data_IF_401810865349
#
_entry.id   IF_401810865349
#
_cell.length_a   1.000
_cell.length_b   1.000
_cell.length_c   1.000
_cell.angle_alpha   90.00
_cell.angle_beta   90.00
_cell.angle_gamma   90.00
#
_symmetry.space_group_name_H-M   'P 1'
#
loop_
_entity.id
_entity.type
_entity.pdbx_description
1 polymer ?
#
# COMPACT_ATOMS: atom_id res chain seq x y z
N UNK A 1 9.07 0.09 35.15
CA UNK A 1 8.08 -0.31 35.07
C UNK A 1 9.03 -2.18 36.62
N UNK A 2 9.31 -2.78 35.58
CA UNK A 2 10.17 -3.91 36.56
C UNK A 2 10.78 -3.87 37.29
N UNK A 3 11.47 -2.76 36.77
CA UNK A 3 12.81 -2.60 38.16
C UNK A 3 11.86 -1.92 39.52
N UNK A 4 10.70 -1.42 38.74
CA UNK A 4 10.13 -0.52 40.21
C UNK A 4 9.41 -1.45 41.03
N UNK A 5 8.94 -2.11 40.68
CA UNK A 5 8.17 -3.76 41.29
C UNK A 5 9.14 -4.17 42.24
N UNK A 6 11.03 -4.65 41.60
CA UNK A 6 12.31 -5.27 42.22
C UNK A 6 12.52 -4.31 43.16
N UNK A 7 12.40 -2.59 43.23
CA UNK A 7 12.96 -1.75 44.25
C UNK A 7 12.21 -2.06 45.39
N UNK A 8 10.65 -1.82 44.98
CA UNK A 8 9.42 -2.38 46.18
C UNK A 8 9.70 -3.14 47.05
N UNK A 9 10.02 -4.50 46.30
CA UNK A 9 10.26 -5.47 47.02
C UNK A 9 11.20 -5.56 47.85
N UNK A 10 12.55 -5.20 47.42
CA UNK A 10 13.92 -5.08 48.31
C UNK A 10 13.18 -3.93 49.13
N UNK A 11 12.90 -2.83 49.40
CA UNK A 11 12.69 -2.00 50.40
C UNK A 11 11.19 -2.70 51.45
N UNK A 12 10.47 -3.75 51.13
CA UNK A 12 9.89 -4.07 51.82
C UNK A 12 10.64 -5.19 52.71
N UNK A 13 11.45 -5.66 52.21
CA UNK A 13 12.14 -6.39 52.97
C UNK A 13 13.59 -6.20 53.88
N UNK A 14 14.18 -4.71 53.36
CA UNK A 14 14.28 -3.75 54.18
C UNK A 14 14.00 -3.57 55.58
N UNK A 15 12.30 -2.97 55.33
CA UNK A 15 12.18 -2.70 56.17
C UNK A 15 11.48 -4.00 57.69
N UNK A 16 11.37 -5.26 57.22
CA UNK A 16 11.01 -5.69 57.93
C UNK A 16 12.04 -6.25 58.30
N UNK A 17 13.34 -6.58 58.16
CA UNK A 17 14.44 -6.76 58.75
C UNK A 17 14.79 -5.26 60.06
N UNK A 18 14.18 -4.58 59.44
CA UNK A 18 14.86 -3.36 61.22
C UNK A 18 13.37 -3.11 62.10
N UNK A 19 12.32 -3.63 61.23
CA UNK A 19 11.14 -3.73 62.54
C UNK A 19 10.96 -4.16 63.66
N UNK A 20 10.89 -3.71 64.84
CA UNK A 20 10.83 -4.46 65.83
C UNK A 20 9.19 -4.96 65.96
N UNK A 21 9.39 -6.31 65.56
CA UNK A 21 7.85 -7.21 65.45
C UNK A 21 6.75 -6.42 64.16
N UNK A 22 5.77 -7.87 64.08
CA UNK A 22 4.74 -7.21 63.30
C UNK A 22 3.57 -5.89 64.20
N UNK A 23 3.78 -4.78 64.07
CA UNK A 23 3.61 -3.71 64.07
C UNK A 23 2.58 -3.15 63.10
N UNK A 24 1.14 -2.55 63.80
CA UNK A 24 0.30 -2.36 62.51
C UNK A 24 0.73 -1.49 61.38
N UNK A 25 1.76 -0.20 61.49
CA UNK A 25 2.31 0.55 60.63
C UNK A 25 3.52 -0.45 59.46
N UNK A 26 4.20 -1.84 59.78
CA UNK A 26 4.38 -2.17 58.74
C UNK A 26 3.91 -3.53 58.20
N UNK A 27 2.37 -3.57 59.07
CA UNK A 27 1.45 -4.37 58.17
C UNK A 27 0.99 -3.52 56.99
N UNK A 28 0.33 -2.22 57.54
CA UNK A 28 0.19 -1.17 56.06
C UNK A 28 0.79 -1.01 55.16
N UNK A 29 2.25 -0.93 55.21
CA UNK A 29 3.67 -0.46 54.50
C UNK A 29 3.70 -1.61 53.72
N UNK A 30 3.38 -2.98 54.02
CA UNK A 30 3.51 -4.43 53.54
C UNK A 30 2.21 -4.50 52.65
N UNK A 31 1.22 -4.14 52.60
CA UNK A 31 -0.05 -4.04 51.72
C UNK A 31 0.23 -3.09 51.07
N UNK A 32 0.24 -2.02 51.33
CA UNK A 32 0.77 -0.36 50.31
C UNK A 32 1.80 -1.44 49.22
N UNK A 33 3.33 -1.49 49.56
CA UNK A 33 3.54 -1.87 48.85
C UNK A 33 3.38 -3.53 47.72
N UNK A 34 3.03 -4.66 48.46
CA UNK A 34 2.27 -5.10 47.70
C UNK A 34 1.30 -4.92 46.82
N UNK A 35 0.48 -3.66 46.92
CA UNK A 35 0.12 -2.62 45.66
C UNK A 35 0.20 -2.57 44.65
N UNK A 36 1.30 -1.54 45.20
CA UNK A 36 2.32 -1.15 43.84
C UNK A 36 2.55 -2.35 43.22
N UNK A 37 3.35 -3.55 43.70
CA UNK A 37 4.16 -4.45 42.95
C UNK A 37 3.09 -4.92 41.93
N UNK A 38 1.64 -5.50 42.52
CA UNK A 38 0.73 -5.85 41.82
C UNK A 38 -0.10 -4.68 40.63
N UNK A 39 0.13 -3.40 40.81
CA UNK A 39 -0.11 -2.49 39.91
C UNK A 39 0.90 -2.31 38.92
N UNK A 40 2.07 -2.70 39.42
CA UNK A 40 3.07 -2.43 38.14
C UNK A 40 3.32 -3.69 37.15
N UNK A 41 3.14 -4.90 37.86
CA UNK A 41 3.23 -5.95 36.61
C UNK A 41 1.74 -5.95 35.68
N UNK A 42 0.25 -5.46 36.48
CA UNK A 42 -0.30 -5.43 35.77
C UNK A 42 0.04 -4.29 34.21
N UNK A 43 0.51 -3.24 34.86
CA UNK A 43 1.01 -1.77 33.85
C UNK A 43 1.83 -2.69 32.54
N UNK A 44 2.78 -3.22 33.27
CA UNK A 44 3.77 -4.56 32.60
C UNK A 44 3.18 -5.50 31.32
N UNK A 45 1.97 -5.92 31.92
CA UNK A 45 1.07 -7.01 31.24
C UNK A 45 -0.07 -6.39 30.13
N UNK A 46 -0.40 -5.61 30.69
CA UNK A 46 -1.28 -4.50 29.86
C UNK A 46 -0.43 -3.56 28.61
N UNK A 47 0.95 -3.32 29.08
CA UNK A 47 1.53 -3.09 27.99
C UNK A 47 2.12 -4.13 26.94
N UNK A 48 2.64 -4.99 27.37
CA UNK A 48 2.80 -6.38 26.38
C UNK A 48 1.67 -6.79 25.84
N UNK A 49 0.44 -7.12 26.13
CA UNK A 49 -1.01 -7.02 25.72
C UNK A 49 -1.03 -6.05 24.11
N UNK A 50 -0.79 -4.73 24.76
CA UNK A 50 -1.14 -3.37 23.74
C UNK A 50 -0.43 -4.07 22.88
N UNK A 51 0.81 -4.09 22.91
CA UNK A 51 2.32 -4.49 22.14
C UNK A 51 1.63 -5.35 20.76
N UNK A 52 1.14 -6.45 21.69
CA UNK A 52 1.04 -7.72 20.84
C UNK A 52 -0.17 -7.62 19.47
N UNK A 53 -1.50 -7.05 19.91
CA UNK A 53 -2.48 -6.22 19.45
C UNK A 53 -2.29 -5.31 18.18
N UNK A 54 -1.37 -4.80 18.69
CA UNK A 54 -0.81 -3.80 17.96
C UNK A 54 0.19 -4.47 16.56
N UNK A 55 0.93 -5.42 16.78
CA UNK A 55 1.80 -5.96 15.93
C UNK A 55 0.33 -7.19 14.77
N UNK A 56 -0.29 -7.74 15.04
CA UNK A 56 -1.29 -8.37 14.70
C UNK A 56 -2.46 -7.51 14.16
N UNK A 57 -2.88 -6.40 14.63
CA UNK A 57 -3.49 -4.80 13.63
C UNK A 57 -2.37 -5.11 12.76
N UNK A 58 -1.40 -4.86 12.27
CA UNK A 58 -0.17 -4.37 11.45
C UNK A 58 -0.44 -5.15 10.26
N UNK A 59 0.09 -6.45 10.99
CA UNK A 59 -0.17 -7.53 9.78
C UNK A 59 -1.15 -7.95 9.19
N UNK A 60 -2.58 -7.60 9.99
CA UNK A 60 -3.42 -7.75 8.94
C UNK A 60 -3.48 -6.95 7.92
N UNK A 61 -3.53 -5.74 8.49
CA UNK A 61 -3.30 -4.31 7.48
C UNK A 61 -2.63 -4.39 6.03
N UNK A 62 -1.62 -5.09 6.42
CA UNK A 62 -0.37 -5.47 5.09
C UNK A 62 -1.08 -6.19 4.16
N UNK A 63 -1.81 -7.35 5.13
CA UNK A 63 -1.81 -8.33 4.25
C UNK A 63 -3.19 -7.68 3.35
N UNK A 64 -4.33 -6.97 3.92
CA UNK A 64 -5.31 -6.72 3.06
C UNK A 64 -4.61 -5.36 1.96
N UNK A 65 -3.98 -4.72 2.20
CA UNK A 65 -3.15 -4.02 1.34
C UNK A 65 -2.73 -4.49 0.32
N UNK A 66 -1.56 -5.40 0.65
CA UNK A 66 -1.06 -5.95 -0.25
C UNK A 66 -1.92 -6.65 -1.73
N UNK A 67 -3.02 -7.33 -0.91
CA UNK A 67 -3.92 -7.77 -1.25
C UNK A 67 -4.56 -6.96 -2.61
N UNK A 68 -5.00 -6.32 -2.12
CA UNK A 68 -5.45 -4.79 -2.89
C UNK A 68 -4.82 -4.21 -4.44
N UNK A 69 -3.37 -4.03 -3.87
CA UNK A 69 -2.21 -3.88 -5.11
C UNK A 69 -1.66 -4.69 -6.27
N UNK A 70 -2.05 -5.92 -5.43
CA UNK A 70 -2.00 -6.93 -6.07
C UNK A 70 -2.81 -6.99 -7.35
N UNK A 71 -3.97 -6.81 -7.00
CA UNK A 71 -5.46 -7.34 -7.83
C UNK A 71 -4.94 -5.66 -8.91
N UNK A 72 -4.40 -4.71 -8.22
CA UNK A 72 -4.33 -3.73 -9.26
C UNK A 72 -3.40 -3.79 -10.25
N UNK A 73 -2.20 -3.97 -9.63
CA UNK A 73 -1.34 -4.96 -10.87
C UNK A 73 -1.66 -5.38 -11.63
N UNK A 74 -2.51 -6.78 -11.25
CA UNK A 74 -2.61 -7.67 -11.94
C UNK A 74 -3.93 -7.25 -13.36
N UNK A 75 -4.52 -5.98 -12.82
CA UNK A 75 -6.12 -5.29 -13.77
C UNK A 75 -5.12 -4.26 -14.76
N UNK A 76 -3.82 -3.53 -14.40
CA UNK A 76 -3.03 -2.84 -15.19
C UNK A 76 -2.56 -3.67 -15.96
N UNK A 77 -2.20 -4.77 -15.59
CA UNK A 77 -0.83 -5.37 -16.88
C UNK A 77 -1.81 -6.23 -17.99
N UNK A 78 -3.53 -6.57 -17.45
CA UNK A 78 -4.31 -6.99 -18.50
C UNK A 78 -5.11 -6.07 -19.37
N UNK A 79 -4.66 -5.18 -19.11
CA UNK A 79 -4.89 -3.82 -19.73
C UNK A 79 -4.64 -3.71 -21.14
N UNK A 80 -2.83 -3.50 -20.39
CA UNK A 80 -1.54 -3.10 -21.45
C UNK A 80 -1.37 -4.45 -22.43
N UNK A 81 -1.86 -5.70 -21.90
CA UNK A 81 -1.93 -6.45 -22.94
C UNK A 81 -2.92 -6.74 -23.61
N UNK A 82 -4.39 -6.23 -23.45
CA UNK A 82 -5.18 -6.08 -24.49
C UNK A 82 -5.28 -4.70 -25.59
N UNK A 83 -4.26 -3.95 -24.88
CA UNK A 83 -3.78 -2.91 -25.78
C UNK A 83 -2.88 -3.21 -26.68
N UNK A 84 -2.12 -3.66 -26.54
CA UNK A 84 -1.04 -4.04 -27.49
C UNK A 84 -1.94 -5.03 -28.38
N UNK A 85 -2.57 -6.08 -28.37
CA UNK A 85 -3.43 -7.13 -28.57
C UNK A 85 -4.37 -6.32 -30.14
N UNK A 86 -4.83 -4.99 -29.66
CA UNK A 86 -5.56 -4.07 -30.43
C UNK A 86 -4.83 -3.60 -31.44
N UNK A 87 -3.69 -2.89 -31.30
CA UNK A 87 -2.63 -2.62 -32.02
C UNK A 87 -2.58 -2.96 -32.83
N UNK A 88 -2.10 -4.26 -32.46
CA UNK A 88 -1.59 -5.39 -33.92
C UNK A 88 -2.69 -5.79 -34.84
N UNK A 89 -3.97 -6.04 -34.05
CA UNK A 89 -5.18 -6.17 -34.63
C UNK A 89 -5.40 -4.36 -35.82
N UNK A 90 -5.44 -3.65 -35.60
CA UNK A 90 -5.32 -2.33 -36.32
C UNK A 90 -4.25 -2.55 -37.51
N UNK A 91 -2.99 -2.96 -37.16
CA UNK A 91 -2.04 -2.94 -38.16
C UNK A 91 -2.54 -3.67 -39.22
N UNK A 92 -2.79 -5.03 -38.33
CA UNK A 92 -3.12 -5.80 -39.90
C UNK A 92 -4.35 -5.41 -40.41
N UNK A 93 -4.99 -4.77 -39.99
CA UNK A 93 -6.45 -4.74 -40.56
C UNK A 93 -5.76 -3.52 -41.63
N UNK A 94 -5.14 -2.54 -41.41
CA UNK A 94 -4.28 -1.27 -42.10
C UNK A 94 -3.61 -2.15 -43.22
N UNK A 95 -3.01 -2.68 -43.15
CA UNK A 95 -1.80 -3.41 -44.25
C UNK A 95 -2.68 -4.46 -45.41
N UNK A 96 -4.11 -5.28 -44.67
CA UNK A 96 -4.99 -5.58 -45.49
C UNK A 96 -5.90 -4.40 -46.88
N UNK A 97 -6.17 -3.42 -46.01
CA UNK A 97 -6.88 -2.18 -46.55
C UNK A 97 -6.02 -1.46 -47.14
N UNK A 98 -4.57 -1.46 -47.26
CA UNK A 98 -3.83 -0.75 -48.03
C UNK A 98 -3.34 -1.61 -49.59
N UNK A 99 -3.46 -2.97 -48.85
CA UNK A 99 -3.07 -3.89 -50.01
C UNK A 99 -4.56 -4.19 -51.22
N UNK A 100 -5.45 -4.19 -50.38
CA UNK A 100 -6.56 -3.86 -50.96
C UNK A 100 -6.99 -2.80 -52.40
N UNK A 101 -6.35 -1.52 -51.60
CA UNK A 101 -6.43 -0.27 -52.60
C UNK A 101 -5.13 -0.35 -53.33
N UNK A 102 -4.24 -0.66 -53.63
CA UNK A 102 -2.68 -0.93 -53.94
C UNK A 102 -2.88 -1.71 -55.31
N UNK A 103 -3.85 -3.06 -55.10
CA UNK A 103 -3.88 -3.81 -56.25
C UNK A 103 -5.71 -3.56 -57.11
N UNK A 104 -6.26 -2.45 -56.72
CA UNK A 104 -7.32 -1.85 -57.16
C UNK A 104 -6.96 -1.12 -58.02
N UNK A 105 -5.85 0.35 -57.62
CA UNK A 105 -4.93 1.22 -58.62
C UNK A 105 -4.20 0.18 -59.27
N UNK A 106 -3.67 -0.78 -59.60
CA UNK A 106 -3.28 -1.45 -60.52
C UNK A 106 -4.38 -1.99 -61.61
N UNK A 107 -5.16 -2.67 -61.44
CA UNK A 107 -6.43 -2.76 -62.24
C UNK A 107 -7.35 -2.06 -63.04
N UNK A 108 -6.98 -0.11 -62.19
CA UNK A 108 -7.46 0.23 -62.78
C UNK A 108 -6.50 1.39 -63.66
N UNK A 109 -5.16 0.94 -63.64
CA UNK A 109 -3.88 2.32 -64.13
C UNK A 109 -3.31 1.26 -65.48
N UNK A 110 -4.34 1.09 -66.34
CA UNK A 110 -4.27 0.57 -67.85
C UNK A 110 -4.77 1.45 -68.73
N UNK A 111 -5.06 2.59 -68.60
CA UNK A 111 -6.22 3.52 -69.47
C UNK A 111 -5.77 4.60 -69.19
N UNK A 112 -4.95 5.79 -70.51
CA UNK A 112 -4.90 7.37 -70.34
C UNK A 112 -5.95 7.92 -70.31
N UNK A 113 -5.83 9.04 -69.24
CA UNK A 113 -6.62 10.20 -69.30
C UNK A 113 -5.71 11.33 -69.08
N UNK A 114 -5.04 12.00 -69.99
CA UNK A 114 -4.38 13.18 -69.85
C UNK A 114 -5.78 14.28 -69.45
N UNK A 115 -5.50 15.39 -68.75
CA UNK A 115 -7.02 16.09 -68.02
C UNK A 115 -6.56 17.49 -67.21
N UNK A 116 -6.06 18.48 -67.55
CA UNK A 116 -6.45 19.92 -67.86
C UNK A 116 -6.43 20.44 -66.61
N UNK A 117 -5.81 20.97 -66.02
CA UNK A 117 -5.29 22.70 -65.49
C UNK A 117 -7.22 23.40 -65.20
N UNK A 118 -7.10 23.90 -64.19
CA UNK A 118 -7.44 24.97 -63.56
C UNK A 118 -7.04 25.84 -62.48
N UNK A 119 -6.41 26.94 -62.66
CA UNK A 119 -6.14 28.24 -62.01
C UNK A 119 -7.13 28.97 -60.79
N UNK A 120 -7.05 29.08 -59.68
CA UNK A 120 -7.82 30.33 -59.23
C UNK A 120 -7.06 30.61 -58.14
N UNK A 121 -5.74 31.90 -57.94
CA UNK A 121 -5.87 32.85 -57.81
C UNK A 121 -6.54 33.47 -55.80
N UNK A 122 -6.68 34.01 -55.29
CA UNK A 122 -5.41 34.95 -55.00
C UNK A 122 -5.12 34.74 -53.51
N UNK A 123 -3.96 34.41 -52.22
CA UNK A 123 -3.96 35.67 -51.33
C UNK A 123 -3.75 36.69 -51.36
N UNK A 124 -5.05 37.64 -50.68
CA UNK A 124 -4.78 38.96 -50.35
C UNK A 124 -3.64 39.68 -49.37
N UNK A 125 -2.72 40.89 -50.11
CA UNK A 125 -2.22 41.84 -49.41
C UNK A 125 -2.27 41.54 -47.96
N UNK A 126 -1.18 41.23 -47.01
CA UNK A 126 -0.42 41.95 -46.26
C UNK A 126 -1.09 43.26 -45.54
N UNK A 127 -0.48 44.07 -44.13
CA UNK A 127 -0.72 44.89 -43.79
C UNK A 127 -1.46 45.38 -42.52
#
# INVERSE_FOLDING_TARGET
AKQVASSTAQLLVACKVKAEGDTEATRRLHAAGNAVIRSTDNLVRAAQRAKSVEEERYLVLNKKMVGGIAQEINARSEVCRIERELEEARNKLSAIRQAKYKLKGYDTSGDDTDGYISSAQEPETMG
#
